data_IF_522221181007
#
_entry.id   IF_522221181007
#
_cell.length_a   1.000
_cell.length_b   1.000
_cell.length_c   1.000
_cell.angle_alpha   90.00
_cell.angle_beta   90.00
_cell.angle_gamma   90.00
#
_symmetry.space_group_name_H-M   'P 1'
#
loop_
_entity.id
_entity.type
_entity.pdbx_description
1 polymer ?
#
# COMPACT_ATOMS: atom_id res chain seq x y z
N UNK A 1 -39.92 -42.75 -24.41
CA UNK A 1 -40.47 -43.20 -24.90
C UNK A 1 -41.14 -45.14 -24.17
N UNK A 2 -40.32 -45.13 -23.48
CA UNK A 2 -40.58 -46.49 -22.40
C UNK A 2 -41.23 -46.28 -20.99
N UNK A 3 -40.84 -45.27 -20.67
CA UNK A 3 -41.23 -44.19 -18.84
C UNK A 3 -42.68 -44.07 -19.25
N UNK A 4 -42.99 -43.16 -20.28
CA UNK A 4 -44.39 -43.11 -20.60
C UNK A 4 -45.19 -43.89 -20.00
N UNK A 5 -44.89 -45.16 -20.84
CA UNK A 5 -45.56 -46.24 -20.71
C UNK A 5 -45.98 -46.94 -19.11
N UNK A 6 -44.41 -46.96 -18.47
CA UNK A 6 -44.58 -47.21 -17.15
C UNK A 6 -45.63 -46.69 -16.15
N UNK A 7 -45.18 -45.23 -16.66
CA UNK A 7 -46.32 -44.28 -15.68
C UNK A 7 -47.61 -44.61 -15.75
N UNK A 8 -48.10 -45.19 -16.79
CA UNK A 8 -49.49 -45.15 -16.43
C UNK A 8 -49.74 -46.71 -15.35
N UNK A 9 -49.07 -47.71 -15.30
CA UNK A 9 -49.10 -48.41 -14.35
C UNK A 9 -48.45 -48.21 -12.74
N UNK A 10 -47.72 -47.65 -12.92
CA UNK A 10 -46.86 -46.48 -11.19
C UNK A 10 -48.11 -45.73 -10.41
N UNK A 11 -49.17 -45.25 -11.01
CA UNK A 11 -50.58 -45.28 -9.61
C UNK A 11 -51.61 -45.53 -9.49
N UNK A 12 -51.33 -47.20 -10.20
CA UNK A 12 -52.29 -48.15 -9.72
C UNK A 12 -51.97 -49.14 -8.26
N UNK A 13 -53.11 -49.19 -8.28
CA UNK A 13 -53.26 -49.83 -6.02
C UNK A 13 -52.31 -51.07 -6.41
N UNK A 14 -52.60 -51.77 -7.51
CA UNK A 14 -51.98 -53.21 -7.65
C UNK A 14 -50.34 -52.80 -7.51
N UNK A 15 -49.58 -52.03 -7.98
CA UNK A 15 -48.51 -51.67 -8.40
C UNK A 15 -47.97 -51.01 -6.98
N UNK A 16 -48.35 -51.15 -5.80
CA UNK A 16 -47.27 -50.37 -4.78
C UNK A 16 -46.52 -51.89 -3.88
N UNK A 17 -45.17 -51.34 -3.84
CA UNK A 17 -44.60 -51.85 -3.00
C UNK A 17 -45.34 -52.68 -2.01
N UNK A 18 -46.02 -52.11 -1.25
CA UNK A 18 -46.44 -52.93 0.19
C UNK A 18 -47.40 -53.92 -0.37
N UNK A 19 -48.35 -53.88 -1.63
CA UNK A 19 -49.14 -55.04 -1.95
C UNK A 19 -48.44 -56.01 -2.49
N UNK A 20 -47.14 -55.48 -3.75
CA UNK A 20 -46.48 -57.00 -3.94
C UNK A 20 -45.26 -57.52 -3.25
N UNK A 21 -45.31 -56.95 -1.73
CA UNK A 21 -44.64 -57.88 -0.94
C UNK A 21 -45.70 -58.71 -0.53
N UNK A 22 -47.05 -58.77 0.09
CA UNK A 22 -47.57 -59.78 0.46
C UNK A 22 -47.55 -61.48 -0.65
N UNK A 23 -46.92 -61.02 -2.22
CA UNK A 23 -46.94 -62.26 -3.22
C UNK A 23 -45.69 -62.92 -3.12
N UNK A 24 -44.78 -61.61 -3.01
CA UNK A 24 -43.11 -61.82 -3.40
C UNK A 24 -42.35 -60.56 -3.09
N UNK A 25 -41.32 -60.62 -2.15
CA UNK A 25 -40.04 -60.38 -1.88
C UNK A 25 -39.69 -59.83 -2.63
N UNK A 26 -39.33 -60.85 -3.56
CA UNK A 26 -38.49 -60.29 -4.56
C UNK A 26 -38.86 -59.40 -5.63
N UNK A 27 -40.34 -59.67 -6.32
CA UNK A 27 -41.10 -58.48 -6.91
C UNK A 27 -41.42 -57.34 -6.44
N UNK A 28 -41.29 -57.25 -4.53
CA UNK A 28 -41.05 -55.76 -4.11
C UNK A 28 -39.76 -54.60 -4.62
N UNK A 29 -38.98 -55.44 -4.30
CA UNK A 29 -37.77 -54.96 -4.82
C UNK A 29 -37.85 -54.30 -6.44
N UNK A 30 -37.91 -55.05 -7.30
CA UNK A 30 -38.62 -54.60 -9.09
C UNK A 30 -39.43 -53.38 -8.94
N UNK A 31 -40.39 -53.57 -8.07
CA UNK A 31 -41.71 -52.25 -8.08
C UNK A 31 -41.34 -50.85 -7.56
N UNK A 32 -39.80 -51.47 -6.17
CA UNK A 32 -39.75 -49.86 -5.77
C UNK A 32 -38.54 -49.78 -6.75
N UNK A 33 -37.56 -49.99 -7.58
CA UNK A 33 -36.80 -49.85 -8.36
C UNK A 33 -37.19 -49.40 -9.95
N UNK A 34 -38.44 -49.74 -10.37
CA UNK A 34 -39.16 -48.60 -11.23
C UNK A 34 -39.90 -47.66 -11.26
N UNK A 35 -40.43 -47.63 -9.69
CA UNK A 35 -40.85 -46.38 -9.35
C UNK A 35 -39.53 -45.52 -9.38
N UNK A 36 -38.90 -45.56 -8.53
CA UNK A 36 -37.48 -44.89 -8.55
C UNK A 36 -36.90 -44.20 -9.90
N UNK A 37 -36.78 -45.24 -10.77
CA UNK A 37 -36.64 -44.72 -12.28
C UNK A 37 -37.62 -43.90 -12.51
N UNK A 38 -38.96 -44.02 -12.64
CA UNK A 38 -40.20 -42.95 -12.81
C UNK A 38 -39.85 -41.99 -12.58
N UNK A 39 -39.49 -41.85 -10.95
CA UNK A 39 -39.24 -40.55 -10.51
C UNK A 39 -37.79 -39.63 -10.83
N UNK A 40 -37.34 -40.56 -10.98
CA UNK A 40 -35.33 -40.23 -11.35
C UNK A 40 -36.17 -39.49 -13.08
N UNK A 41 -36.43 -39.99 -13.94
CA UNK A 41 -36.83 -39.53 -15.02
C UNK A 41 -37.41 -38.20 -14.94
N UNK A 42 -38.20 -37.76 -14.23
CA UNK A 42 -39.22 -36.90 -14.02
C UNK A 42 -38.44 -35.42 -13.77
N UNK A 43 -37.63 -36.02 -12.47
CA UNK A 43 -36.57 -35.46 -11.80
C UNK A 43 -35.12 -34.75 -12.91
N UNK A 44 -34.81 -35.43 -13.41
CA UNK A 44 -33.94 -35.56 -14.54
C UNK A 44 -34.13 -34.73 -15.91
N UNK A 45 -35.48 -34.33 -16.08
CA UNK A 45 -35.59 -33.41 -17.31
C UNK A 45 -35.79 -32.06 -16.71
N UNK A 46 -36.09 -31.63 -15.42
CA UNK A 46 -35.82 -30.86 -14.85
C UNK A 46 -34.50 -30.41 -14.16
N UNK A 47 -33.80 -30.78 -13.99
CA UNK A 47 -32.19 -30.95 -13.12
C UNK A 47 -31.30 -30.77 -14.75
N UNK A 48 -31.78 -31.12 -15.55
CA UNK A 48 -30.46 -31.07 -16.83
C UNK A 48 -30.85 -29.91 -17.52
N UNK A 49 -31.50 -28.91 -17.67
CA UNK A 49 -31.72 -27.50 -18.48
C UNK A 49 -30.84 -26.45 -17.07
N UNK A 50 -30.66 -27.04 -15.74
CA UNK A 50 -31.29 -26.74 -14.60
C UNK A 50 -29.03 -26.44 -14.30
N UNK A 51 -29.03 -27.99 -15.05
CA UNK A 51 -27.25 -27.99 -14.55
C UNK A 51 -26.82 -27.59 -15.64
N UNK A 52 -27.26 -27.36 -16.91
CA UNK A 52 -27.16 -26.64 -18.18
C UNK A 52 -26.17 -25.22 -17.83
N UNK A 53 -27.60 -24.25 -17.56
CA UNK A 53 -27.64 -23.22 -17.44
C UNK A 53 -26.55 -22.89 -16.24
N UNK A 54 -26.34 -23.69 -14.99
CA UNK A 54 -25.56 -23.54 -14.01
C UNK A 54 -23.88 -23.67 -14.68
N UNK A 55 -23.72 -24.21 -15.40
CA UNK A 55 -22.44 -24.69 -16.17
C UNK A 55 -21.91 -23.71 -17.15
N UNK A 56 -23.26 -23.12 -17.46
CA UNK A 56 -22.65 -21.55 -18.49
C UNK A 56 -22.69 -20.49 -17.59
N UNK A 57 -23.49 -20.41 -16.20
CA UNK A 57 -23.30 -19.04 -15.37
C UNK A 57 -21.67 -19.23 -14.76
N UNK A 58 -21.26 -20.34 -14.83
CA UNK A 58 -20.15 -20.56 -13.75
C UNK A 58 -18.82 -20.40 -14.95
N UNK A 59 -18.67 -20.51 -16.14
CA UNK A 59 -18.29 -20.23 -17.23
C UNK A 59 -17.89 -18.46 -16.40
N UNK A 60 -19.09 -17.88 -17.21
CA UNK A 60 -18.88 -16.74 -17.44
C UNK A 60 -18.44 -15.91 -15.82
N UNK A 61 -18.71 -16.36 -15.12
CA UNK A 61 -18.48 -16.03 -13.87
C UNK A 61 -16.97 -16.40 -13.38
N UNK A 62 -16.05 -17.03 -14.12
CA UNK A 62 -14.78 -17.64 -13.59
C UNK A 62 -13.82 -17.03 -15.06
N UNK A 63 -14.34 -16.68 -16.06
CA UNK A 63 -14.06 -15.33 -16.97
C UNK A 63 -13.79 -14.28 -16.67
N UNK A 64 -15.27 -13.88 -15.68
CA UNK A 64 -15.16 -12.40 -15.12
C UNK A 64 -14.55 -11.91 -14.19
N UNK A 65 -14.15 -13.27 -13.25
CA UNK A 65 -13.17 -13.14 -12.12
C UNK A 65 -12.06 -12.90 -12.46
N UNK A 66 -11.18 -13.56 -13.48
CA UNK A 66 -10.37 -13.74 -14.19
C UNK A 66 -9.86 -12.54 -14.78
N UNK A 67 -10.94 -11.45 -15.06
CA UNK A 67 -10.36 -10.55 -15.93
C UNK A 67 -10.03 -9.50 -14.30
N UNK A 68 -11.59 -9.16 -13.55
CA UNK A 68 -11.35 -8.69 -12.28
C UNK A 68 -9.82 -9.37 -11.14
N UNK A 69 -9.49 -10.19 -11.08
CA UNK A 69 -8.60 -10.30 -11.13
C UNK A 69 -6.89 -9.68 -11.33
N UNK A 70 -6.54 -9.77 -12.51
CA UNK A 70 -6.47 -9.05 -13.73
C UNK A 70 -6.06 -7.58 -13.19
N UNK A 71 -7.00 -7.19 -13.45
CA UNK A 71 -7.17 -5.52 -13.10
C UNK A 71 -6.78 -5.08 -11.62
N UNK A 72 -7.45 -5.92 -10.82
CA UNK A 72 -6.52 -6.02 -9.42
C UNK A 72 -5.50 -5.75 -9.20
N UNK A 73 -4.76 -7.15 -10.44
CA UNK A 73 -3.35 -6.81 -9.84
C UNK A 73 -2.32 -5.38 -11.07
N UNK A 74 -3.19 -5.24 -11.74
CA UNK A 74 -2.61 -4.15 -12.54
C UNK A 74 -2.79 -2.94 -11.28
N UNK A 75 -3.92 -2.62 -10.86
CA UNK A 75 -4.14 -1.91 -10.03
C UNK A 75 -3.22 -1.45 -8.55
N UNK A 76 -3.04 -2.91 -8.09
CA UNK A 76 -1.94 -2.96 -6.77
C UNK A 76 -0.39 -2.32 -7.23
N UNK A 77 -0.27 -2.89 -8.67
CA UNK A 77 1.36 -2.34 -9.06
C UNK A 77 1.63 -0.77 -9.06
N UNK A 78 0.41 -0.29 -9.29
CA UNK A 78 0.17 1.39 -9.95
C UNK A 78 0.53 1.70 -8.48
N UNK A 79 -0.33 1.47 -7.58
CA UNK A 79 -0.28 1.91 -6.21
C UNK A 79 0.74 1.64 -5.52
N UNK A 80 1.29 0.68 -5.55
CA UNK A 80 3.18 0.21 -5.58
C UNK A 80 3.82 1.12 -5.72
N UNK A 81 4.03 1.20 -7.04
CA UNK A 81 5.04 2.49 -7.81
C UNK A 81 4.42 3.84 -7.32
N UNK A 82 3.50 3.96 -6.98
CA UNK A 82 2.88 5.62 -6.37
C UNK A 82 3.61 5.96 -5.21
N UNK A 83 3.21 4.56 -4.19
CA UNK A 83 4.17 4.64 -2.92
C UNK A 83 5.14 4.95 -2.85
N UNK A 84 6.08 4.27 -3.61
CA UNK A 84 7.68 4.47 -4.05
C UNK A 84 7.79 5.59 -4.64
N UNK A 85 6.93 6.26 -5.85
CA UNK A 85 7.66 8.12 -6.00
C UNK A 85 7.19 8.89 -4.70
N UNK A 86 6.04 8.55 -3.91
CA UNK A 86 5.81 9.24 -2.70
C UNK A 86 6.88 9.25 -1.79
N UNK A 87 7.57 8.47 -1.50
CA UNK A 87 8.20 8.22 -0.47
C UNK A 87 9.85 8.70 -1.35
N UNK A 88 10.26 8.62 -2.56
CA UNK A 88 11.08 9.04 -3.10
C UNK A 88 10.88 10.88 -3.17
N UNK A 89 10.08 11.69 -3.60
CA UNK A 89 9.73 12.75 -3.37
C UNK A 89 9.63 13.31 -2.13
N UNK A 90 9.05 12.71 -1.18
CA UNK A 90 9.28 13.49 0.48
C UNK A 90 10.67 13.01 1.03
N UNK A 91 11.14 11.95 0.41
CA UNK A 91 13.20 12.32 0.79
C UNK A 91 13.84 12.98 0.15
N UNK A 92 13.60 13.58 -0.94
CA UNK A 92 14.08 14.23 -1.91
C UNK A 92 13.67 16.03 -1.72
N UNK A 93 12.63 16.12 -1.03
CA UNK A 93 11.89 17.51 -0.41
C UNK A 93 12.78 17.52 1.03
N UNK A 94 12.82 16.46 1.72
CA UNK A 94 13.90 16.89 2.95
C UNK A 94 15.17 17.37 2.65
N UNK A 95 15.88 16.62 2.09
CA UNK A 95 17.36 16.48 1.62
C UNK A 95 17.21 18.02 0.61
N UNK A 96 16.78 18.42 0.17
CA UNK A 96 16.37 20.02 -0.42
C UNK A 96 15.98 20.96 0.73
N UNK A 97 15.37 20.74 1.22
CA UNK A 97 15.17 21.93 2.49
C UNK A 97 16.42 21.81 3.77
N UNK A 98 17.46 20.52 3.64
CA UNK A 98 18.40 20.57 4.57
C UNK A 98 19.57 21.19 4.01
N UNK A 99 19.64 21.16 2.56
CA UNK A 99 20.46 21.54 1.88
C UNK A 99 20.64 23.47 1.96
N UNK A 100 19.42 23.71 1.42
CA UNK A 100 18.68 24.68 1.12
C UNK A 100 18.92 25.52 3.16
N UNK A 101 19.08 25.01 3.95
CA UNK A 101 19.53 25.85 5.27
C UNK A 101 20.82 25.72 5.59
N UNK A 102 21.53 24.47 4.74
CA UNK A 102 22.76 24.77 5.03
C UNK A 102 23.29 25.92 4.26
N UNK A 103 23.10 26.23 3.12
CA UNK A 103 23.28 27.39 2.12
C UNK A 103 23.35 28.65 2.83
N UNK A 104 22.03 28.94 3.52
CA UNK A 104 21.53 30.11 4.25
C UNK A 104 22.49 29.83 5.48
N UNK A 105 22.58 28.78 6.16
CA UNK A 105 23.72 29.12 7.25
C UNK A 105 24.65 29.78 6.66
N UNK A 106 25.81 28.59 5.80
CA UNK A 106 26.82 29.31 5.23
C UNK A 106 26.58 30.76 4.54
N UNK A 107 25.92 31.46 4.06
CA UNK A 107 25.67 32.88 3.65
C UNK A 107 25.81 33.29 4.97
N UNK A 108 25.50 33.02 6.16
CA UNK A 108 25.36 34.06 7.10
C UNK A 108 26.58 33.78 7.74
N UNK A 109 27.38 32.69 8.08
CA UNK A 109 28.84 32.69 8.37
C UNK A 109 29.40 33.57 7.69
N UNK A 110 29.58 33.55 6.39
CA UNK A 110 29.99 34.02 5.39
C UNK A 110 30.56 35.66 5.77
N UNK A 111 28.71 36.40 6.01
CA UNK A 111 28.56 37.55 6.14
C UNK A 111 29.43 37.69 6.93
N UNK A 112 29.33 37.26 7.97
CA UNK A 112 29.78 37.50 9.82
C UNK A 112 31.15 37.19 9.60
N UNK A 113 31.67 36.46 9.28
CA UNK A 113 33.55 36.59 8.99
C UNK A 113 33.48 37.73 7.93
N UNK A 114 33.37 38.36 7.45
CA UNK A 114 33.35 39.78 6.32
C UNK A 114 33.13 40.56 7.36
N UNK A 115 32.09 40.45 7.80
CA UNK A 115 31.72 42.08 9.15
C UNK A 115 33.15 42.18 10.16
N UNK A 116 33.29 40.35 10.82
CA UNK A 116 34.58 40.45 11.82
C UNK A 116 36.25 41.18 11.16
N UNK A 117 36.30 40.60 9.93
CA UNK A 117 37.54 40.83 9.25
C UNK A 117 37.44 42.45 8.96
N UNK A 118 36.32 43.10 8.47
CA UNK A 118 36.48 44.42 8.17
C UNK A 118 36.55 45.16 9.74
N UNK A 119 36.05 44.81 10.72
CA UNK A 119 36.23 45.55 11.82
C UNK A 119 37.47 45.40 12.76
N UNK A 120 37.95 43.90 12.25
CA UNK A 120 39.06 43.75 12.97
C UNK A 120 40.60 44.42 12.62
N UNK A 121 40.28 45.01 11.10
CA UNK A 121 41.41 45.36 10.00
C UNK A 121 41.71 46.81 10.97
N UNK A 122 40.57 47.41 10.83
CA UNK A 122 40.90 48.75 11.80
C UNK A 122 40.66 48.62 13.08
N UNK A 123 40.68 47.84 14.01
CA UNK A 123 41.41 47.78 14.93
C UNK A 123 43.09 47.13 15.18
N UNK A 124 43.19 46.16 14.43
CA UNK A 124 44.87 45.91 14.32
C UNK A 124 45.27 47.50 14.20
N UNK A 125 45.25 48.02 13.16
CA UNK A 125 45.66 49.33 12.85
C UNK A 125 46.01 50.33 13.96
N UNK A 126 44.66 50.31 14.80
CA UNK A 126 44.57 51.22 16.08
C UNK A 126 45.30 50.44 17.28
N UNK A 127 45.50 48.93 17.59
CA UNK A 127 46.29 48.45 18.10
C UNK A 127 47.78 48.64 17.68
N UNK A 128 48.36 48.54 16.65
CA UNK A 128 49.56 48.63 15.96
C UNK A 128 50.06 50.27 16.48
N UNK A 129 48.90 51.29 15.81
CA UNK A 129 49.35 52.69 16.60
C UNK A 129 50.08 52.86 18.17
N UNK A 130 48.52 52.71 18.58
CA UNK A 130 48.38 52.20 20.53
C UNK A 130 49.54 51.77 20.71
N UNK A 131 50.66 50.72 20.61
CA UNK A 131 51.44 49.98 20.79
C UNK A 131 52.76 51.12 20.67
N UNK A 132 52.98 51.72 19.32
CA UNK A 132 53.99 52.73 19.35
C UNK A 132 53.72 53.61 20.26
N UNK A 133 52.88 54.22 20.62
CA UNK A 133 52.57 55.60 21.06
C UNK A 133 53.10 55.32 22.93
N UNK A 134 52.31 54.09 22.89
CA UNK A 134 52.75 53.44 24.39
C UNK A 134 54.44 52.98 24.28
N UNK A 135 54.65 52.86 23.47
CA UNK A 135 56.55 52.53 23.55
C UNK A 135 57.04 53.89 23.49
N UNK A 136 56.80 55.14 22.71
CA UNK A 136 57.39 56.54 23.19
C UNK A 136 57.12 56.34 24.54
N UNK A 137 55.55 56.66 25.29
CA UNK A 137 55.33 57.55 26.31
C UNK A 137 56.30 56.73 26.97
N UNK A 138 56.46 55.15 27.51
CA UNK A 138 57.12 54.60 28.15
C UNK A 138 59.03 54.97 28.20
N UNK A 139 59.35 55.56 27.44
CA UNK A 139 60.21 56.15 27.09
C UNK A 139 60.57 57.95 27.96
N UNK A 140 59.57 58.39 27.56
CA UNK A 140 59.36 59.50 28.19
C UNK A 140 58.58 59.85 29.91
N UNK A 141 58.28 58.63 30.03
CA UNK A 141 57.59 58.35 31.44
C UNK A 141 58.70 58.99 32.86
N UNK A 142 59.81 58.97 32.72
CA UNK A 142 60.91 58.76 33.77
C UNK A 142 60.88 60.28 33.91
N UNK A 143 60.86 61.25 32.55
CA UNK A 143 61.07 62.32 32.47
C UNK A 143 59.98 63.26 32.97
N UNK A 144 58.38 62.88 32.70
CA UNK A 144 57.29 63.42 32.42
C UNK A 144 57.03 63.17 34.40
N UNK A 145 57.12 62.05 34.75
CA UNK A 145 57.01 61.99 36.36
C UNK A 145 57.99 62.93 37.12
N UNK A 146 59.29 63.21 36.52
CA UNK A 146 60.09 64.15 37.20
C UNK A 146 59.64 65.28 37.16
N UNK A 147 59.43 65.78 35.65
CA UNK A 147 58.48 67.49 35.77
C UNK A 147 56.97 67.16 36.42
N UNK A 148 56.24 66.90 36.42
CA UNK A 148 55.25 66.34 37.31
C UNK A 148 54.98 66.64 38.74
N UNK A 149 56.26 66.23 38.97
CA UNK A 149 56.59 66.40 40.39
C UNK A 149 57.03 67.47 40.99
N UNK A 150 57.83 68.16 40.81
CA UNK A 150 58.52 69.65 40.27
C UNK A 150 57.73 70.73 40.26
N UNK A 151 56.52 70.69 40.10
CA UNK A 151 55.58 71.77 40.21
C UNK A 151 54.28 71.22 41.23
#
# INVERSE_FOLDING_TARGET
>A
PVIKKIATFTPQDDFQPARVKQCSIAASGICMWVRAMETYDRVAKIVGPKKEALAVAEKEYAEVMEKLNAKRAELQKVLDQLAELEAKLNGLKAEKDDLAYNVDLCGKKINRAETLIESLGGEKARWTQNAKDLAVGYVNLTGDVIVASGL
#
